data_IF_565769999338
#
_entry.id   IF_565769999338
#
_cell.length_a   1.000
_cell.length_b   1.000
_cell.length_c   1.000
_cell.angle_alpha   90.00
_cell.angle_beta   90.00
_cell.angle_gamma   90.00
#
_symmetry.space_group_name_H-M   'P 1'
#
loop_
_entity.id
_entity.type
_entity.pdbx_description
1 polymer ?
#
# COMPACT_ATOMS: atom_id res chain seq x y z
N UNK A 1 -17.49 -0.11 15.68
CA UNK A 1 -16.57 -1.18 15.17
C UNK A 1 -17.89 -1.99 15.72
N UNK A 2 -18.31 -2.79 14.47
CA UNK A 2 -18.74 -3.79 14.36
C UNK A 2 -18.17 -5.54 14.62
N UNK A 3 -18.31 -5.62 16.10
CA UNK A 3 -17.99 -7.28 16.65
C UNK A 3 -19.00 -8.05 15.93
N UNK A 4 -18.39 -8.75 15.08
CA UNK A 4 -18.64 -9.88 14.09
C UNK A 4 -19.19 -10.80 15.34
N UNK A 5 -20.29 -10.82 15.39
CA UNK A 5 -20.89 -11.80 16.28
C UNK A 5 -21.12 -13.24 15.27
N UNK A 6 -20.02 -14.25 15.48
CA UNK A 6 -19.83 -15.04 14.98
C UNK A 6 -20.94 -16.05 15.58
N UNK A 7 -21.83 -16.65 14.91
CA UNK A 7 -22.97 -17.66 15.53
C UNK A 7 -22.11 -18.72 14.85
N UNK A 8 -21.92 -20.34 15.41
CA UNK A 8 -21.90 -21.52 14.58
C UNK A 8 -22.97 -21.24 13.90
N UNK A 9 -22.62 -22.09 12.49
CA UNK A 9 -21.49 -23.43 12.31
C UNK A 9 -20.50 -22.87 11.58
N UNK A 10 -20.26 -21.67 10.96
CA UNK A 10 -19.19 -21.01 10.37
C UNK A 10 -18.12 -20.09 11.00
N UNK A 11 -16.66 -20.40 10.99
CA UNK A 11 -15.67 -20.18 11.35
C UNK A 11 -15.93 -18.22 11.34
N UNK A 12 -15.43 -17.68 12.16
CA UNK A 12 -15.12 -16.17 12.03
C UNK A 12 -14.53 -15.72 10.66
N UNK A 13 -14.44 -14.84 9.93
CA UNK A 13 -13.75 -13.88 8.99
C UNK A 13 -12.63 -13.94 9.56
N UNK A 14 -11.38 -13.98 8.64
CA UNK A 14 -9.99 -13.46 9.84
C UNK A 14 -9.93 -11.88 9.61
N UNK A 15 -9.13 -11.42 10.13
CA UNK A 15 -9.18 -9.81 10.64
C UNK A 15 -8.37 -9.36 9.53
N UNK A 16 -9.09 -7.78 9.27
CA UNK A 16 -8.76 -7.08 8.04
C UNK A 16 -7.22 -7.07 8.46
N UNK A 17 -6.45 -6.60 7.00
CA UNK A 17 -4.99 -6.39 7.14
C UNK A 17 -5.07 -4.76 8.40
N UNK A 18 -4.13 -4.66 8.98
CA UNK A 18 -4.06 -3.84 9.22
C UNK A 18 -1.85 -3.30 9.48
N UNK A 19 -1.78 -2.46 9.21
CA UNK A 19 -0.01 -1.66 9.67
C UNK A 19 -0.14 -1.52 11.18
N UNK A 20 1.00 -2.24 11.48
CA UNK A 20 1.56 -1.83 13.06
C UNK A 20 2.11 -0.71 12.85
N UNK A 21 1.76 0.24 13.94
CA UNK A 21 2.51 1.71 14.57
C UNK A 21 4.44 1.30 14.00
N UNK A 22 4.76 0.60 14.19
CA UNK A 22 6.50 0.59 14.40
C UNK A 22 6.75 -1.45 13.50
N UNK A 23 7.36 -1.00 12.35
CA UNK A 23 7.95 -1.90 11.72
C UNK A 23 9.05 -1.46 10.32
N UNK A 24 10.02 -2.54 10.06
CA UNK A 24 10.79 -2.54 8.63
C UNK A 24 10.98 -3.89 8.14
N UNK A 25 10.18 -3.72 6.55
CA UNK A 25 9.73 -4.78 6.13
C UNK A 25 10.51 -4.15 4.47
N UNK A 26 11.41 -5.29 4.09
CA UNK A 26 12.21 -5.09 2.70
C UNK A 26 11.42 -6.42 1.74
N UNK A 27 11.62 -5.96 0.70
CA UNK A 27 11.14 -7.01 -1.21
C UNK A 27 10.90 -6.37 -2.14
N UNK A 28 10.46 -6.38 -3.24
CA UNK A 28 10.44 -6.03 -4.22
C UNK A 28 9.24 -5.07 -4.55
N UNK A 29 9.51 -3.97 -5.72
CA UNK A 29 8.23 -3.46 -6.43
C UNK A 29 8.82 -3.92 -7.68
N UNK A 30 6.84 -4.72 -8.52
CA UNK A 30 7.29 -4.91 -9.44
C UNK A 30 6.29 -4.54 -10.36
N UNK A 31 6.70 -3.78 -11.61
CA UNK A 31 5.11 -3.77 -12.72
C UNK A 31 5.90 -4.17 -13.97
N UNK A 32 5.01 -5.46 -14.28
CA UNK A 32 5.94 -6.36 -15.17
C UNK A 32 5.45 -5.74 -16.82
N UNK A 33 5.01 -4.93 -17.36
CA UNK A 33 4.62 -4.26 -18.48
C UNK A 33 5.57 -3.60 -18.66
N UNK A 34 6.64 -2.14 -17.52
CA UNK A 34 7.65 -1.63 -17.78
C UNK A 34 8.53 -2.35 -17.68
N UNK A 35 9.09 -3.83 -17.41
CA UNK A 35 9.86 -4.54 -17.36
C UNK A 35 10.44 -4.30 -15.84
N UNK A 36 9.70 -3.44 -14.92
CA UNK A 36 10.43 -3.12 -13.78
C UNK A 36 10.25 -4.17 -12.77
N UNK A 37 11.78 -4.38 -11.43
CA UNK A 37 11.59 -5.24 -10.71
C UNK A 37 13.01 -4.46 -10.20
N UNK A 38 12.13 -3.50 -8.45
CA UNK A 38 13.40 -3.07 -8.03
C UNK A 38 13.57 -3.29 -6.49
N UNK A 39 14.08 -2.84 -5.75
CA UNK A 39 14.15 -3.27 -4.30
C UNK A 39 13.15 -2.34 -3.56
N UNK A 40 12.25 -2.61 -2.76
CA UNK A 40 11.41 -1.94 -2.34
C UNK A 40 11.52 -2.23 -0.14
N UNK A 41 11.10 -0.74 0.29
CA UNK A 41 11.16 -0.93 1.62
C UNK A 41 9.96 0.03 2.13
N UNK A 42 9.19 -0.85 3.17
CA UNK A 42 8.12 0.14 4.05
C UNK A 42 8.12 -0.13 5.35
N UNK A 43 8.50 1.11 6.05
CA UNK A 43 8.67 0.84 7.61
C UNK A 43 7.47 1.94 8.30
N UNK A 44 7.45 2.22 9.47
CA UNK A 44 7.27 2.63 10.20
C UNK A 44 7.69 3.18 11.42
N UNK A 45 7.51 4.09 12.26
CA UNK A 45 7.93 4.82 13.54
C UNK A 45 6.81 5.22 13.91
N UNK A 46 6.48 5.07 14.91
CA UNK A 46 5.24 5.83 16.10
C UNK A 46 4.09 6.37 14.90
N UNK A 47 4.00 5.64 13.53
CA UNK A 47 3.10 6.02 12.98
C UNK A 47 3.15 6.68 11.84
N UNK A 48 4.28 7.34 11.71
CA UNK A 48 4.69 7.73 10.51
C UNK A 48 5.44 6.82 9.79
N UNK A 49 4.67 6.83 8.64
CA UNK A 49 5.30 5.52 7.61
C UNK A 49 5.98 5.92 6.18
N UNK A 50 6.73 5.14 5.99
CA UNK A 50 7.73 5.62 4.24
C UNK A 50 7.92 4.21 3.49
N UNK A 51 7.18 4.40 2.71
CA UNK A 51 7.44 3.24 1.47
C UNK A 51 8.67 3.84 0.66
N UNK A 52 9.42 3.23 0.10
CA UNK A 52 10.12 3.58 -1.09
C UNK A 52 10.22 2.61 -1.96
N UNK A 53 10.39 2.62 -3.33
CA UNK A 53 10.66 1.62 -4.49
C UNK A 53 11.65 2.28 -5.29
N UNK A 54 13.07 1.72 -5.44
CA UNK A 54 13.94 1.74 -6.62
C UNK A 54 14.82 3.10 -5.77
N UNK A 55 15.64 3.26 -6.63
CA UNK A 55 16.96 4.25 -6.14
C UNK A 55 17.04 4.90 -7.37
N UNK A 56 18.65 5.80 -7.38
CA UNK A 56 18.47 6.53 -8.43
C UNK A 56 19.22 5.97 -9.73
N UNK A 57 20.00 4.97 -9.39
CA UNK A 57 20.43 3.77 -9.96
C UNK A 57 19.69 2.77 -10.70
N UNK A 58 18.45 2.95 -10.31
CA UNK A 58 17.14 1.79 -10.60
C UNK A 58 16.16 2.37 -11.72
N UNK A 59 15.82 2.05 -12.52
CA UNK A 59 14.68 2.32 -13.94
C UNK A 59 13.49 3.56 -12.95
N UNK A 60 13.10 3.31 -11.97
CA UNK A 60 12.02 4.05 -10.98
C UNK A 60 12.79 4.29 -9.67
N UNK A 61 12.40 5.62 -9.29
CA UNK A 61 12.58 5.91 -7.26
C UNK A 61 11.58 6.72 -7.40
N UNK A 62 10.60 6.31 -5.84
CA UNK A 62 10.03 6.94 -5.63
C UNK A 62 10.02 7.00 -3.77
N UNK A 63 8.96 7.97 -3.33
CA UNK A 63 9.11 7.35 -1.78
C UNK A 63 6.98 7.96 -1.54
N UNK A 64 6.52 7.54 -1.08
CA UNK A 64 5.59 7.67 -0.76
C UNK A 64 5.57 7.78 1.21
N UNK A 65 5.01 8.74 1.80
CA UNK A 65 5.76 9.01 3.13
C UNK A 65 3.81 9.34 3.66
N UNK A 66 3.60 9.12 4.78
CA UNK A 66 2.83 9.59 6.31
C UNK A 66 3.56 10.06 7.23
N UNK A 67 3.63 11.72 7.12
CA UNK A 67 4.57 11.88 8.18
C UNK A 67 4.17 13.44 8.97
N UNK A 68 3.36 12.78 10.24
CA UNK A 68 3.45 14.19 11.39
C UNK A 68 1.54 13.97 10.78
N UNK A 69 0.62 13.20 10.51
CA UNK A 69 -0.49 13.10 9.87
C UNK A 69 -0.87 13.92 8.51
N UNK A 70 -0.07 13.54 7.95
CA UNK A 70 -0.15 14.21 5.87
C UNK A 70 0.36 13.20 5.29
N UNK A 71 0.03 13.27 3.84
CA UNK A 71 0.78 12.30 2.73
C UNK A 71 1.27 13.27 2.23
N UNK A 72 2.62 12.45 2.03
CA UNK A 72 3.29 12.98 0.55
C UNK A 72 3.67 12.35 -0.55
N UNK A 73 3.93 12.25 -1.84
CA UNK A 73 4.23 11.58 -2.84
C UNK A 73 5.42 12.31 -3.63
N UNK A 74 6.88 11.52 -3.48
CA UNK A 74 7.61 12.42 -4.18
C UNK A 74 8.10 11.08 -5.43
N UNK A 75 8.12 11.44 -6.50
CA UNK A 75 8.70 10.67 -7.86
C UNK A 75 10.21 11.41 -8.44
N UNK A 76 10.50 10.67 -8.05
CA UNK A 76 12.27 11.44 -8.53
C UNK A 76 12.50 10.54 -10.04
N UNK A 77 12.16 9.32 -10.40
CA UNK A 77 12.08 8.50 -11.56
C UNK A 77 11.27 7.95 -11.78
N UNK A 78 10.45 8.23 -13.10
CA UNK A 78 9.60 7.07 -13.43
C UNK A 78 9.52 6.93 -14.94
N UNK A 79 9.38 6.13 -15.58
CA UNK A 79 9.64 5.68 -17.23
C UNK A 79 8.28 6.65 -18.10
N UNK A 80 8.99 7.52 -19.34
CA UNK A 80 7.99 8.32 -19.45
C UNK A 80 7.64 9.52 -18.93
N UNK A 81 7.65 9.88 -17.82
CA UNK A 81 7.46 10.85 -16.77
C UNK A 81 8.42 12.36 -17.33
N UNK A 82 7.63 13.37 -17.29
CA UNK A 82 8.24 14.73 -17.97
C UNK A 82 8.96 14.74 -16.66
N UNK A 83 10.07 16.28 -16.86
CA UNK A 83 10.60 16.51 -15.56
C UNK A 83 9.50 17.32 -14.94
N UNK A 84 8.49 18.35 -15.35
CA UNK A 84 8.12 18.73 -14.48
C UNK A 84 7.12 18.21 -13.56
N UNK A 85 6.94 17.04 -13.45
CA UNK A 85 5.98 16.00 -12.42
C UNK A 85 7.25 15.42 -11.56
N UNK A 86 8.73 15.91 -11.74
CA UNK A 86 9.71 15.22 -11.02
C UNK A 86 9.90 16.22 -10.01
N UNK A 87 10.18 16.21 -8.54
CA UNK A 87 11.34 17.45 -7.77
C UNK A 87 12.59 17.51 -8.37
N UNK A 88 13.01 19.24 -7.87
CA UNK A 88 12.43 19.37 -6.69
C UNK A 88 10.93 20.00 -7.05
N UNK A 89 9.82 20.14 -6.65
CA UNK A 89 8.70 21.01 -6.38
C UNK A 89 9.37 21.93 -5.86
N UNK A 90 8.79 23.35 -6.31
CA UNK A 90 9.43 24.74 -5.13
C UNK A 90 9.07 24.66 -3.52
N UNK A 91 8.19 23.96 -3.44
CA UNK A 91 7.41 23.93 -2.14
C UNK A 91 7.15 22.43 -1.76
N UNK A 92 7.59 21.88 -0.36
CA UNK A 92 7.01 21.07 0.15
C UNK A 92 5.67 21.20 0.42
N UNK A 93 4.90 21.00 -0.14
CA UNK A 93 3.39 20.73 -0.31
C UNK A 93 3.04 19.02 0.18
N UNK A 94 2.52 18.79 1.16
CA UNK A 94 1.50 17.54 1.52
C UNK A 94 0.78 17.38 0.61
N UNK A 95 0.43 16.44 -0.11
CA UNK A 95 -0.61 16.36 -0.88
C UNK A 95 -2.29 16.60 -0.34
N UNK A 96 -2.51 15.95 1.01
CA UNK A 96 -3.63 15.91 2.08
C UNK A 96 -3.48 15.73 3.19
N UNK A 97 -4.50 15.90 4.33
CA UNK A 97 -4.28 15.48 5.60
C UNK A 97 -4.44 13.87 5.29
N UNK A 98 -4.11 12.85 6.28
CA UNK A 98 -4.15 11.68 6.20
C UNK A 98 -2.71 10.82 7.20
N UNK A 99 -3.42 9.87 8.08
CA UNK A 99 -2.74 9.33 9.17
C UNK A 99 -2.60 7.59 8.94
N UNK A 100 -1.68 7.21 9.12
CA UNK A 100 -1.54 5.71 9.53
C UNK A 100 -2.93 5.01 10.28
N UNK A 101 -3.62 5.90 11.26
CA UNK A 101 -5.48 5.93 11.59
C UNK A 101 -6.04 5.57 10.11
N UNK A 102 -5.95 6.45 9.27
CA UNK A 102 -6.90 6.53 8.24
C UNK A 102 -6.42 5.74 7.06
N UNK A 103 -5.23 5.51 6.70
CA UNK A 103 -5.18 3.93 5.97
C UNK A 103 -5.32 2.30 6.82
N UNK A 104 -5.37 2.81 7.95
CA UNK A 104 -5.88 1.49 8.77
C UNK A 104 -7.46 1.22 8.67
N UNK A 105 -7.95 2.41 8.28
CA UNK A 105 -9.29 2.80 8.24
C UNK A 105 -9.86 2.16 7.10
N UNK A 106 -9.45 2.36 6.27
CA UNK A 106 -9.32 2.03 4.93
C UNK A 106 -8.88 0.48 4.28
N UNK A 107 -8.26 0.31 5.04
CA UNK A 107 -7.86 -1.45 5.27
C UNK A 107 -9.38 -2.22 5.91
N UNK A 108 -9.63 -1.68 7.07
CA UNK A 108 -10.53 -2.35 7.89
C UNK A 108 -11.97 -2.15 6.72
N UNK A 109 -11.83 -1.19 5.50
CA UNK A 109 -13.42 -1.90 4.46
C UNK A 109 -12.91 -2.95 3.41
N UNK A 110 -11.72 -3.13 3.41
CA UNK A 110 -11.62 -4.51 2.33
C UNK A 110 -12.56 -5.47 3.03
N UNK A 111 -13.05 -6.02 1.38
CA UNK A 111 -13.90 -7.33 1.82
C UNK A 111 -12.51 -8.72 1.58
N UNK A 112 -13.06 -9.66 2.60
CA UNK A 112 -12.16 -11.15 2.57
C UNK A 112 -12.37 -11.88 1.23
N UNK A 113 -11.70 -12.14 0.28
CA UNK A 113 -11.81 -12.50 -0.70
C UNK A 113 -11.84 -14.39 -0.53
N UNK A 114 -10.56 -14.54 0.15
CA UNK A 114 -10.50 -16.49 0.75
C UNK A 114 -9.05 -16.65 0.97
N UNK A 115 -8.86 -17.92 1.29
CA UNK A 115 -7.56 -18.13 1.54
C UNK A 115 -7.07 -18.54 0.46
N UNK A 116 -5.34 -18.42 0.54
CA UNK A 116 -4.76 -18.87 -0.83
C UNK A 116 -3.33 -18.88 -0.24
N UNK A 117 -2.75 -19.61 -1.26
CA UNK A 117 -1.22 -20.16 -1.24
C UNK A 117 -0.36 -19.37 -2.78
N UNK A 118 0.25 -18.44 -2.36
CA UNK A 118 1.44 -17.78 -3.32
C UNK A 118 2.59 -18.69 -3.04
N UNK A 119 2.45 -18.91 -4.38
CA UNK A 119 3.72 -20.11 -5.02
C UNK A 119 4.60 -18.79 -5.60
N UNK A 120 6.29 -18.91 -4.79
CA UNK A 120 7.48 -18.89 -4.65
C UNK A 120 8.47 -19.37 -4.33
N UNK A 121 10.08 -18.88 -4.26
CA UNK A 121 10.57 -20.00 -3.44
C UNK A 121 10.61 -20.30 -1.87
N UNK A 122 9.19 -20.32 -1.25
CA UNK A 122 8.53 -20.58 -0.39
C UNK A 122 7.05 -20.46 -0.66
N UNK A 123 6.57 -21.48 0.25
CA UNK A 123 4.67 -21.92 -0.15
C UNK A 123 4.38 -20.63 1.03
N UNK A 124 3.65 -19.63 0.88
CA UNK A 124 2.98 -18.45 2.16
C UNK A 124 1.57 -18.90 2.09
N UNK A 125 0.99 -19.24 2.85
CA UNK A 125 -0.42 -19.44 3.12
C UNK A 125 -0.82 -17.72 3.61
N UNK A 126 -1.51 -17.22 2.93
CA UNK A 126 -1.93 -16.08 3.11
C UNK A 126 -3.89 -16.28 3.37
N UNK A 127 -3.98 -14.71 3.48
CA UNK A 127 -5.54 -14.42 3.18
C UNK A 127 -5.30 -13.51 2.39
N UNK A 128 -6.51 -13.09 1.48
CA UNK A 128 -6.62 -12.36 0.52
C UNK A 128 -7.61 -11.41 0.92
N UNK A 129 -7.51 -9.85 0.70
CA UNK A 129 -8.28 -9.76 0.98
C UNK A 129 -8.53 -7.94 -0.03
N UNK A 130 -9.37 -7.79 -0.78
CA UNK A 130 -9.78 -6.53 -1.54
C UNK A 130 -10.37 -5.16 -0.82
N UNK A 131 -9.70 -4.43 -1.70
CA UNK A 131 -9.86 -2.75 -1.06
C UNK A 131 -10.28 -2.36 -2.53
N UNK A 132 -11.52 -1.29 -2.58
CA UNK A 132 -11.61 -1.02 -3.95
C UNK A 132 -12.15 0.76 -3.45
N UNK A 133 -11.95 1.54 -4.09
CA UNK A 133 -12.76 2.72 -3.92
C UNK A 133 -13.36 3.36 -5.41
N UNK A 134 -14.75 3.17 -4.99
CA UNK A 134 -15.65 3.67 -5.88
C UNK A 134 -16.12 4.93 -5.84
N UNK A 135 -16.53 5.93 -6.76
CA UNK A 135 -16.96 7.44 -6.78
C UNK A 135 -18.11 7.01 -7.70
N UNK A 136 -19.85 7.94 -7.31
CA UNK A 136 -19.88 8.38 -6.10
C UNK A 136 -19.79 7.20 -4.60
N UNK A 137 -19.25 7.80 -3.63
CA UNK A 137 -19.44 6.76 -2.38
C UNK A 137 -20.94 6.56 -2.12
N UNK A 138 -22.22 5.85 -2.67
CA UNK A 138 -23.41 5.73 -2.23
C UNK A 138 -24.22 4.62 -1.42
N UNK A 139 -24.65 4.71 -0.85
CA UNK A 139 -25.13 3.57 0.04
C UNK A 139 -25.48 2.43 -1.05
N UNK A 140 -25.52 1.02 -0.56
CA UNK A 140 -26.20 -0.34 -1.27
C UNK A 140 -27.27 0.38 -2.38
N UNK A 141 -27.60 -0.16 -3.81
CA UNK A 141 -28.62 0.13 -4.83
C UNK A 141 -28.00 0.51 -6.42
N UNK A 142 -28.96 0.30 -6.54
CA UNK A 142 -28.44 0.59 -8.15
C UNK A 142 -28.81 2.29 -8.37
N UNK A 143 -27.04 2.49 -8.00
CA UNK A 143 -26.57 3.59 -8.56
C UNK A 143 -25.31 3.03 -9.37
N UNK A 144 -25.24 3.93 -10.19
CA UNK A 144 -23.89 4.16 -11.19
C UNK A 144 -22.57 4.27 -10.44
N UNK A 145 -21.52 3.30 -10.31
CA UNK A 145 -20.24 3.62 -9.75
C UNK A 145 -19.01 3.65 -10.45
N UNK A 146 -18.33 4.63 -10.57
CA UNK A 146 -16.80 4.60 -11.20
C UNK A 146 -15.75 3.73 -10.38
N UNK A 147 -15.34 2.86 -10.56
CA UNK A 147 -14.14 2.55 -9.99
C UNK A 147 -12.69 3.43 -9.83
N UNK A 148 -12.06 3.71 -9.03
CA UNK A 148 -10.96 4.56 -9.22
C UNK A 148 -9.81 4.23 -8.82
N UNK A 149 -10.13 3.25 -8.04
CA UNK A 149 -8.90 2.51 -7.35
C UNK A 149 -8.88 0.96 -7.00
N UNK A 150 -8.28 -0.14 -7.07
CA UNK A 150 -8.57 -0.94 -5.57
C UNK A 150 -6.87 -2.05 -5.85
N UNK A 151 -7.33 -2.91 -4.75
CA UNK A 151 -5.82 -3.19 -4.45
C UNK A 151 -6.36 -4.26 -3.63
N UNK A 152 -5.48 -5.53 -4.25
CA UNK A 152 -5.39 -6.88 -3.62
C UNK A 152 -4.38 -7.24 -2.69
N UNK A 153 -4.85 -7.24 -1.69
CA UNK A 153 -3.87 -7.34 -0.48
C UNK A 153 -3.70 -8.60 0.24
N UNK A 154 -2.86 -9.07 0.09
CA UNK A 154 -2.49 -10.53 0.56
C UNK A 154 -1.42 -10.54 2.51
N UNK A 155 -2.01 -10.77 3.33
CA UNK A 155 -1.52 -11.06 4.64
C UNK A 155 -1.29 -12.22 4.81
N UNK A 156 -0.20 -12.60 5.99
CA UNK A 156 -0.02 -13.91 6.89
C UNK A 156 -1.38 -14.96 7.11
N UNK A 157 -1.44 -16.03 7.13
CA UNK A 157 -2.76 -16.32 7.77
C UNK A 157 -3.18 -16.36 9.42
N UNK A 158 -1.47 -16.33 9.91
CA UNK A 158 -1.44 -16.54 11.08
C UNK A 158 -1.10 -15.18 12.00
N UNK A 159 -1.02 -13.74 10.83
CA UNK A 159 -0.95 -12.46 11.54
C UNK A 159 -1.67 -11.46 10.36
N UNK A 160 -2.69 -11.15 10.59
CA UNK A 160 -3.09 -10.32 9.46
C UNK A 160 -2.31 -8.59 9.52
N UNK A 161 -1.66 -8.82 10.00
CA UNK A 161 -0.60 -7.44 10.77
C UNK A 161 0.74 -7.70 9.63
N UNK A 162 0.84 -8.87 8.98
CA UNK A 162 2.03 -8.74 7.85
C UNK A 162 1.91 -8.87 6.23
N UNK A 163 1.97 -8.15 5.53
CA UNK A 163 1.33 -7.87 4.58
C UNK A 163 2.75 -8.61 3.79
N UNK A 164 1.91 -9.49 2.77
CA UNK A 164 2.98 -10.61 2.27
C UNK A 164 3.18 -9.85 0.70
N UNK A 165 1.87 -9.61 0.18
CA UNK A 165 2.09 -9.03 -1.24
C UNK A 165 0.96 -7.96 -1.21
N UNK A 166 1.37 -6.94 -2.07
CA UNK A 166 -0.17 -6.15 -2.39
C UNK A 166 0.09 -6.24 -4.06
N UNK A 167 -1.00 -5.91 -4.35
CA UNK A 167 -1.25 -5.44 -6.08
C UNK A 167 -1.94 -3.98 -5.68
N UNK A 168 -1.91 -3.13 -6.26
CA UNK A 168 -2.50 -2.03 -5.95
C UNK A 168 -2.60 -1.22 -7.66
N UNK A 169 -3.85 -0.29 -8.03
CA UNK A 169 -4.05 -0.16 -9.63
C UNK A 169 -5.02 1.00 -8.84
N UNK A 170 -4.64 2.34 -10.44
CA UNK A 170 -5.62 3.29 -10.24
C UNK A 170 -5.21 4.59 -9.58
N UNK A 171 -5.85 5.71 -9.40
CA UNK A 171 -5.54 7.30 -9.27
C UNK A 171 -4.08 7.46 -8.57
N UNK A 172 -3.75 6.67 -7.62
CA UNK A 172 -2.88 6.71 -6.78
C UNK A 172 -1.41 6.44 -7.78
N UNK A 173 -1.57 5.88 -8.74
CA UNK A 173 -0.56 5.52 -9.74
C UNK A 173 -0.72 6.30 -10.44
N UNK A 174 -0.37 7.78 -10.38
CA UNK A 174 -0.68 9.49 -10.85
C UNK A 174 0.26 9.33 -12.37
N UNK A 175 0.77 8.45 -13.33
CA UNK A 175 1.67 8.80 -14.02
C UNK A 175 0.95 7.59 -15.10
N UNK A 176 0.06 6.53 -14.61
CA UNK A 176 -0.28 5.89 -15.65
C UNK A 176 -1.21 4.73 -14.84
N UNK A 177 -2.55 4.81 -14.27
CA UNK A 177 -3.88 4.52 -14.08
C UNK A 177 -3.98 2.97 -14.03
N UNK A 178 -3.74 2.12 -15.46
CA UNK A 178 -3.45 1.16 -15.55
C UNK A 178 -2.51 -0.06 -15.98
N UNK A 179 -1.29 0.62 -14.90
CA UNK A 179 -0.60 -0.60 -14.75
C UNK A 179 -0.85 -0.82 -12.97
N UNK A 180 -0.46 -2.62 -13.20
CA UNK A 180 -0.63 -3.60 -12.26
C UNK A 180 0.52 -2.97 -11.16
N UNK A 181 0.57 -2.70 -10.11
CA UNK A 181 2.18 -2.26 -9.58
C UNK A 181 2.14 -3.73 -8.05
N UNK A 182 2.93 -4.10 -7.85
CA UNK A 182 3.17 -5.03 -7.13
C UNK A 182 4.11 -4.68 -5.97
N UNK A 183 3.74 -5.23 -4.96
CA UNK A 183 4.58 -5.27 -3.93
C UNK A 183 4.67 -6.51 -3.54
N UNK A 184 5.89 -6.87 -3.12
CA UNK A 184 6.30 -8.17 -2.81
C UNK A 184 7.27 -8.34 -1.49
N UNK A 185 6.48 -8.72 -0.10
CA UNK A 185 7.53 -8.30 1.00
C UNK A 185 8.07 -9.88 1.14
N UNK A 186 9.11 -9.91 1.70
CA UNK A 186 9.57 -11.13 1.85
C UNK A 186 10.52 -10.81 3.42
N UNK A 187 11.10 -9.73 3.90
CA UNK A 187 11.71 -9.60 4.80
C UNK A 187 10.71 -8.81 5.92
N UNK A 188 10.44 -9.09 7.20
CA UNK A 188 9.45 -8.88 8.03
C UNK A 188 10.75 -8.45 9.15
N UNK A 189 10.30 -7.41 10.03
CA UNK A 189 10.71 -6.66 11.08
C UNK A 189 9.90 -6.09 12.04
N UNK A 190 9.71 -6.13 12.80
CA UNK A 190 8.73 -5.32 14.03
C UNK A 190 9.41 -4.23 14.74
N UNK A 191 10.53 -4.16 14.44
CA UNK A 191 11.20 -3.10 14.90
C UNK A 191 10.71 -1.86 14.26
N UNK A 192 11.16 -0.65 14.83
CA UNK A 192 10.51 0.57 14.53
C UNK A 192 11.76 0.91 13.04
N UNK A 193 11.39 1.46 12.02
CA UNK A 193 11.97 2.14 11.17
C UNK A 193 12.29 3.64 11.26
N UNK A 194 13.06 4.34 10.02
CA UNK A 194 13.77 5.50 10.32
C UNK A 194 12.90 6.30 8.94
N UNK A 195 12.02 7.32 9.64
CA UNK A 195 10.59 7.81 8.42
C UNK A 195 11.76 9.20 8.29
N UNK A 196 11.99 9.34 6.96
CA UNK A 196 13.06 10.36 6.60
C UNK A 196 12.22 11.65 5.71
N UNK A 197 11.72 12.87 6.14
CA UNK A 197 11.32 13.37 5.11
C UNK A 197 12.31 13.92 3.99
N UNK A 198 11.98 14.06 2.59
CA UNK A 198 12.53 14.46 1.25
C UNK A 198 13.73 15.60 2.19
N UNK A 199 14.68 16.12 0.98
CA UNK A 199 15.43 16.72 1.76
C UNK A 199 14.70 18.74 1.84
N UNK A 200 14.16 18.74 0.46
CA UNK A 200 12.99 19.93 0.27
C UNK A 200 11.83 19.93 1.44
N UNK A 201 11.92 18.92 2.19
CA UNK A 201 11.10 19.50 3.35
C UNK A 201 11.10 19.13 4.47
N UNK A 202 12.67 19.71 4.83
CA UNK A 202 13.21 19.08 6.22
C UNK A 202 13.74 20.75 6.37
#
# INVERSE_FOLDING_TARGET
MRLNNCGRPHPCPPSPPRLRRNFRWRGRYIVPDLKINVPFTWHANNGNVQMIAGSEHHRIHFTNLIYNHHLYTYTYKWPGLQPEFLPPLESCAPLFQFSLRDLNAFFATSQYVGPEILLGKIKRYVHHFRASVVVPELPSGFYPRLPVSSADIYVDQSDSTQFVQVLHFGLQNIYDPSLDEWIVINQFSNRPGRVILPPVCT
#
